data_IF_727392144732
#
_entry.id   IF_727392144732
#
_cell.length_a   1.000
_cell.length_b   1.000
_cell.length_c   1.000
_cell.angle_alpha   90.00
_cell.angle_beta   90.00
_cell.angle_gamma   90.00
#
_symmetry.space_group_name_H-M   'P 1'
#
loop_
_entity.id
_entity.type
_entity.pdbx_description
1 polymer ?
#
# COMPACT_ATOMS: atom_id res chain seq x y z
N UNK A 1 47.86 -19.11 -4.30
CA UNK A 1 46.48 -19.37 -4.15
C UNK A 1 46.15 -18.17 -2.94
N UNK A 2 44.75 -17.98 -2.79
CA UNK A 2 43.92 -16.89 -1.96
C UNK A 2 43.54 -17.94 -1.00
N UNK A 3 43.81 -17.55 0.21
CA UNK A 3 43.40 -17.93 1.45
C UNK A 3 41.77 -18.07 1.55
N UNK A 4 40.85 -18.81 1.81
CA UNK A 4 40.07 -18.92 1.89
C UNK A 4 39.62 -18.30 3.18
N UNK A 5 39.23 -17.03 3.64
CA UNK A 5 38.52 -16.39 4.84
C UNK A 5 37.48 -17.58 5.32
N UNK A 6 37.90 -18.60 6.03
CA UNK A 6 36.48 -19.12 6.85
C UNK A 6 35.61 -17.92 7.67
N UNK A 7 34.77 -17.44 7.48
CA UNK A 7 33.69 -16.69 8.00
C UNK A 7 32.96 -17.51 9.29
N UNK A 8 32.88 -17.01 9.90
CA UNK A 8 32.04 -17.39 11.53
C UNK A 8 30.34 -16.74 10.80
N UNK A 9 29.77 -17.80 10.99
CA UNK A 9 28.33 -17.69 11.02
C UNK A 9 27.44 -17.96 11.76
N UNK A 10 26.97 -16.49 12.00
CA UNK A 10 26.17 -16.78 13.34
C UNK A 10 24.50 -17.46 13.51
N UNK A 11 23.61 -18.13 13.94
CA UNK A 11 22.81 -19.19 13.50
C UNK A 11 21.46 -18.17 12.96
N UNK A 12 20.64 -18.19 12.31
CA UNK A 12 19.64 -17.62 11.99
C UNK A 12 17.98 -18.45 12.80
N UNK A 13 18.00 -17.60 14.24
CA UNK A 13 16.59 -17.98 14.88
C UNK A 13 15.82 -17.50 14.22
N UNK A 14 15.50 -16.77 13.05
CA UNK A 14 14.14 -15.90 12.70
C UNK A 14 12.91 -17.16 12.82
N UNK A 15 13.08 -17.82 12.16
CA UNK A 15 12.00 -19.03 12.21
C UNK A 15 11.54 -19.59 13.41
N UNK A 16 11.80 -19.19 14.64
CA UNK A 16 11.29 -19.70 15.87
C UNK A 16 10.42 -18.60 16.23
N UNK A 17 10.45 -17.51 15.56
CA UNK A 17 9.81 -16.85 16.59
C UNK A 17 8.78 -15.83 15.48
N UNK A 18 8.64 -16.60 13.95
CA UNK A 18 7.51 -15.91 13.03
C UNK A 18 6.58 -15.83 13.50
N UNK A 19 5.64 -16.50 14.23
CA UNK A 19 4.69 -17.21 14.80
C UNK A 19 4.20 -16.02 15.71
N UNK A 20 5.15 -15.99 16.74
CA UNK A 20 5.34 -15.27 17.63
C UNK A 20 5.07 -13.58 17.20
N UNK A 21 5.94 -13.31 16.41
CA UNK A 21 5.93 -11.42 15.76
C UNK A 21 4.73 -11.54 14.83
N UNK A 22 3.71 -12.86 14.16
CA UNK A 22 2.66 -12.98 13.66
C UNK A 22 1.56 -12.84 14.22
N UNK A 23 1.15 -13.25 15.36
CA UNK A 23 0.12 -12.92 16.72
C UNK A 23 0.43 -11.38 17.11
N UNK A 24 1.87 -11.17 17.44
CA UNK A 24 1.71 -9.88 18.20
C UNK A 24 1.47 -8.81 16.76
N UNK A 25 1.79 -8.88 15.74
CA UNK A 25 1.42 -7.97 14.23
C UNK A 25 -0.04 -7.91 14.22
N UNK A 26 -0.52 -9.13 14.31
CA UNK A 26 -2.27 -9.32 14.58
C UNK A 26 -3.33 -8.59 15.08
N UNK A 27 -2.50 -8.65 16.36
CA UNK A 27 -3.28 -7.46 17.37
C UNK A 27 -2.91 -6.46 17.61
N UNK A 28 -1.88 -5.49 16.84
CA UNK A 28 -1.75 -4.35 16.00
C UNK A 28 -1.78 -3.33 15.36
N UNK A 29 -1.83 -4.30 14.20
CA UNK A 29 -2.02 -3.45 13.02
C UNK A 29 -3.57 -3.02 12.59
N UNK A 30 -3.48 -1.69 11.99
CA UNK A 30 -4.73 -1.31 11.62
C UNK A 30 -5.02 -1.73 9.89
N UNK A 31 -5.99 -2.38 9.54
CA UNK A 31 -6.71 -2.53 7.89
C UNK A 31 -7.48 -1.35 7.97
N UNK A 32 -7.76 -0.66 6.65
CA UNK A 32 -9.01 -0.40 6.40
C UNK A 32 -9.94 -1.22 6.38
N UNK A 33 -11.51 -0.37 6.38
CA UNK A 33 -12.71 -1.34 6.79
C UNK A 33 -13.16 -1.54 5.20
N UNK A 34 -13.60 -2.70 4.85
CA UNK A 34 -13.51 -3.17 3.53
C UNK A 34 -15.13 -2.09 2.94
N UNK A 35 -15.78 -1.50 3.89
CA UNK A 35 -16.89 -1.07 3.39
C UNK A 35 -15.92 0.61 2.68
N UNK A 36 -14.95 0.68 3.17
CA UNK A 36 -14.64 1.92 2.86
C UNK A 36 -13.50 1.30 1.56
N UNK A 37 -13.04 0.24 1.44
CA UNK A 37 -12.67 0.14 -0.04
C UNK A 37 -13.03 -0.07 -0.94
N UNK A 38 -14.20 -0.65 -0.89
CA UNK A 38 -15.31 -0.58 -1.84
C UNK A 38 -16.30 0.58 -2.22
N UNK A 39 -16.64 1.62 -1.42
CA UNK A 39 -16.64 2.85 -2.01
C UNK A 39 -15.53 3.49 -2.48
N UNK A 40 -14.30 3.49 -2.51
CA UNK A 40 -13.15 3.83 -3.65
C UNK A 40 -13.16 3.15 -4.42
N UNK A 41 -13.57 2.08 -4.65
CA UNK A 41 -13.65 0.72 -5.96
C UNK A 41 -14.90 1.61 -7.01
N UNK A 42 -15.83 1.85 -6.42
CA UNK A 42 -17.18 2.34 -6.79
C UNK A 42 -16.85 3.41 -7.52
N UNK A 43 -16.50 4.24 -6.81
CA UNK A 43 -15.50 5.87 -7.33
C UNK A 43 -14.87 5.92 -8.38
N UNK A 44 -14.06 4.82 -8.15
CA UNK A 44 -12.92 4.87 -9.59
C UNK A 44 -13.43 4.49 -10.91
N UNK A 45 -14.63 3.50 -11.09
CA UNK A 45 -15.23 3.53 -12.20
C UNK A 45 -15.54 4.98 -12.53
N UNK A 46 -16.38 5.76 -11.99
CA UNK A 46 -17.03 6.83 -12.58
C UNK A 46 -15.81 7.59 -12.89
N UNK A 47 -14.53 7.80 -12.08
CA UNK A 47 -13.62 8.86 -11.87
C UNK A 47 -12.83 8.66 -13.50
N UNK A 48 -12.69 7.25 -14.01
CA UNK A 48 -11.80 6.77 -14.77
C UNK A 48 -11.79 7.53 -16.07
N UNK A 49 -13.00 7.43 -16.54
CA UNK A 49 -13.04 8.49 -17.87
C UNK A 49 -12.37 9.87 -17.50
N UNK A 50 -13.32 10.70 -16.52
CA UNK A 50 -12.61 12.01 -16.11
C UNK A 50 -10.90 11.89 -15.72
N UNK A 51 -10.89 11.01 -15.51
CA UNK A 51 -9.19 11.02 -15.12
C UNK A 51 -8.38 11.08 -16.49
N UNK A 52 -8.57 10.31 -17.30
CA UNK A 52 -8.51 10.07 -19.14
C UNK A 52 -7.91 11.77 -19.88
N UNK A 53 -9.14 12.52 -19.48
CA UNK A 53 -8.69 13.71 -19.93
C UNK A 53 -8.45 14.70 -19.25
N UNK A 54 -7.91 14.62 -18.32
CA UNK A 54 -6.40 15.39 -17.83
C UNK A 54 -5.31 14.86 -17.08
N UNK A 55 -5.25 13.24 -17.66
CA UNK A 55 -3.65 12.91 -17.01
C UNK A 55 -2.61 12.62 -18.35
N UNK A 56 -2.70 13.44 -19.53
CA UNK A 56 -2.22 13.25 -20.96
C UNK A 56 -1.52 11.90 -21.16
N UNK A 57 -0.56 11.24 -21.54
CA UNK A 57 -0.56 10.08 -21.78
C UNK A 57 0.04 9.06 -20.91
N UNK A 58 0.00 9.47 -19.96
CA UNK A 58 -0.43 8.09 -18.64
C UNK A 58 -1.21 6.90 -18.94
N UNK A 59 -0.46 5.76 -18.57
CA UNK A 59 -1.07 4.54 -18.82
C UNK A 59 -2.10 4.91 -17.37
N UNK A 60 -3.59 4.65 -17.77
CA UNK A 60 -4.59 4.59 -16.60
C UNK A 60 -4.97 3.18 -15.76
N UNK A 61 -4.85 2.78 -16.91
CA UNK A 61 -5.07 1.33 -16.59
C UNK A 61 -3.89 0.20 -15.99
N UNK A 62 -3.19 0.78 -15.51
CA UNK A 62 -2.10 0.45 -14.63
C UNK A 62 -2.73 0.90 -13.13
N UNK A 63 -3.63 2.22 -12.67
CA UNK A 63 -3.88 2.64 -11.89
C UNK A 63 -5.57 2.37 -11.70
N UNK A 64 -6.44 2.44 -12.72
CA UNK A 64 -7.55 2.41 -12.66
C UNK A 64 -8.06 1.12 -13.33
N UNK A 65 -7.41 -0.15 -13.30
CA UNK A 65 -8.13 -1.44 -13.40
C UNK A 65 -9.16 -1.59 -12.62
N UNK A 66 -9.89 -2.93 -13.39
CA UNK A 66 -11.36 -3.49 -12.65
C UNK A 66 -10.75 -3.92 -10.90
N UNK A 67 -11.64 -3.58 -9.95
CA UNK A 67 -11.32 -3.51 -9.07
C UNK A 67 -10.60 -2.89 -8.54
N UNK A 68 -9.79 -1.95 -9.08
CA UNK A 68 -8.96 -1.03 -8.19
C UNK A 68 -9.36 -0.18 -7.17
N UNK A 69 -8.58 0.02 -5.89
CA UNK A 69 -8.86 0.57 -5.21
C UNK A 69 -7.83 1.79 -4.67
N UNK A 70 -7.13 2.01 -6.08
CA UNK A 70 -6.26 2.97 -5.70
C UNK A 70 -6.73 4.54 -5.68
N UNK A 71 -6.36 5.45 -4.79
CA UNK A 71 -6.72 6.18 -4.23
C UNK A 71 -6.25 7.49 -4.81
N UNK A 72 -4.62 7.48 -5.20
CA UNK A 72 -4.49 8.75 -6.20
C UNK A 72 -3.71 8.17 -7.36
N UNK A 73 -4.32 7.56 -8.27
CA UNK A 73 -3.99 7.15 -10.15
C UNK A 73 -3.07 8.22 -10.62
N UNK A 74 -1.83 7.31 -11.19
CA UNK A 74 -0.81 8.36 -11.70
C UNK A 74 0.31 8.88 -10.51
N UNK A 75 -0.03 8.51 -9.09
CA UNK A 75 1.13 8.67 -8.05
C UNK A 75 1.95 6.85 -8.03
N UNK A 76 2.96 6.87 -7.87
CA UNK A 76 4.23 5.89 -7.56
C UNK A 76 5.37 6.50 -6.48
N UNK A 77 5.93 5.40 -5.94
CA UNK A 77 7.26 5.58 -5.14
C UNK A 77 7.86 5.66 -6.26
N UNK A 78 9.31 6.42 -5.77
CA UNK A 78 10.37 6.71 -7.42
C UNK A 78 11.40 5.63 -6.65
N UNK A 79 11.97 5.38 -7.62
CA UNK A 79 13.19 4.25 -7.59
C UNK A 79 14.89 5.55 -7.14
N UNK A 80 15.63 4.97 -6.54
CA UNK A 80 16.61 5.64 -6.08
C UNK A 80 17.29 6.57 -6.62
N UNK A 81 17.41 6.14 -8.21
CA UNK A 81 17.92 6.63 -9.51
C UNK A 81 17.12 8.34 -10.00
N UNK A 82 16.05 8.09 -8.80
CA UNK A 82 14.70 8.85 -9.92
C UNK A 82 14.66 10.23 -8.52
N UNK A 83 15.48 10.18 -7.34
CA UNK A 83 15.14 11.02 -6.27
C UNK A 83 16.49 12.44 -6.54
N UNK A 84 16.15 12.95 -7.87
CA UNK A 84 17.04 13.94 -7.94
C UNK A 84 16.53 15.26 -7.22
N UNK A 85 17.41 16.32 -7.40
CA UNK A 85 16.58 17.49 -6.83
C UNK A 85 15.21 18.13 -7.06
N UNK A 86 14.18 18.59 -6.20
CA UNK A 86 12.95 18.85 -6.47
C UNK A 86 12.23 17.79 -7.06
N UNK A 87 12.53 15.86 -6.68
CA UNK A 87 11.41 14.96 -7.61
C UNK A 87 9.99 14.90 -7.04
N UNK A 88 10.09 15.53 -5.43
CA UNK A 88 8.56 14.68 -4.92
C UNK A 88 7.91 15.87 -5.39
N UNK A 89 6.56 14.88 -5.64
CA UNK A 89 5.37 15.79 -5.90
C UNK A 89 5.62 16.24 -7.44
N UNK A 90 6.40 16.08 -7.80
CA UNK A 90 6.37 16.26 -9.61
C UNK A 90 6.22 15.46 -10.20
N UNK A 91 5.44 15.92 -11.46
CA UNK A 91 5.27 15.13 -12.46
C UNK A 91 6.96 13.96 -13.35
N UNK A 92 6.89 13.20 -13.80
CA UNK A 92 7.83 12.57 -14.30
C UNK A 92 7.61 12.92 -16.27
N UNK A 93 8.69 13.56 -16.18
CA UNK A 93 7.98 13.82 -17.86
C UNK A 93 8.08 12.39 -18.83
N UNK A 94 8.88 11.45 -18.59
CA UNK A 94 8.83 10.10 -19.18
C UNK A 94 7.74 9.10 -19.35
N UNK A 95 6.53 9.47 -17.90
CA UNK A 95 5.75 8.22 -18.13
C UNK A 95 4.47 8.97 -17.27
N UNK A 96 4.97 10.52 -17.40
CA UNK A 96 3.64 11.26 -16.87
C UNK A 96 2.84 10.86 -15.08
N UNK A 97 4.46 10.40 -14.81
CA UNK A 97 3.83 9.64 -13.45
C UNK A 97 3.95 10.76 -12.18
N UNK A 98 3.60 11.28 -11.10
CA UNK A 98 3.82 11.97 -9.91
C UNK A 98 4.96 10.83 -9.03
N UNK A 99 5.80 11.28 -8.94
CA UNK A 99 6.76 10.86 -7.54
C UNK A 99 6.77 10.97 -6.77
N UNK A 100 6.01 10.63 -5.54
CA UNK A 100 6.03 10.88 -4.08
C UNK A 100 6.48 9.70 -3.08
N UNK A 101 6.75 10.15 -1.93
CA UNK A 101 6.94 9.57 -1.15
C UNK A 101 6.06 9.20 0.03
N UNK A 102 6.03 8.62 1.31
CA UNK A 102 4.66 8.23 1.87
C UNK A 102 3.53 9.35 2.35
N UNK A 103 3.98 10.42 1.55
CA UNK A 103 2.89 11.47 1.84
C UNK A 103 1.49 11.23 1.44
N UNK A 104 1.37 11.16 0.47
CA UNK A 104 0.10 10.53 -0.61
C UNK A 104 -0.48 9.57 0.08
N UNK A 105 -0.28 7.92 0.30
CA UNK A 105 -0.75 7.05 0.91
C UNK A 105 -1.40 7.48 2.45
N UNK A 106 -0.78 8.78 3.44
CA UNK A 106 -1.20 9.20 4.51
C UNK A 106 -2.60 9.54 4.47
N UNK A 107 -2.78 10.55 3.42
CA UNK A 107 -4.33 11.45 2.96
C UNK A 107 -5.11 10.04 3.31
N UNK A 108 -5.22 8.77 3.02
CA UNK A 108 -6.17 8.17 3.17
C UNK A 108 -6.66 7.85 4.65
N UNK A 109 -5.41 7.77 5.52
CA UNK A 109 -5.45 8.00 7.55
C UNK A 109 -5.80 8.95 7.95
N UNK A 110 -5.29 10.20 7.29
CA UNK A 110 -6.03 11.61 7.69
C UNK A 110 -7.16 11.54 7.60
N UNK A 111 -7.66 11.45 6.49
CA UNK A 111 -9.24 11.95 6.15
C UNK A 111 -10.11 11.42 7.26
N UNK A 112 -10.19 9.98 7.31
CA UNK A 112 -10.76 8.53 8.21
C UNK A 112 -10.25 9.73 10.00
N UNK A 113 -9.24 9.86 10.00
CA UNK A 113 -8.90 10.59 11.41
C UNK A 113 -9.38 11.57 11.41
N UNK A 114 -9.14 12.99 10.54
CA UNK A 114 -9.37 14.35 11.22
C UNK A 114 -10.24 14.67 10.22
N UNK A 115 -10.69 14.18 8.76
CA UNK A 115 -11.29 14.85 7.88
C UNK A 115 -10.75 15.85 7.06
N UNK A 116 -9.18 15.99 7.08
CA UNK A 116 -8.61 16.81 6.36
C UNK A 116 -7.37 16.35 5.48
N UNK A 117 -6.35 17.01 4.65
CA UNK A 117 -5.52 16.43 4.22
C UNK A 117 -4.15 16.30 5.35
N UNK A 118 -3.61 14.98 4.84
CA UNK A 118 -2.14 15.28 5.09
C UNK A 118 -1.61 16.24 5.74
N UNK A 119 -0.98 16.82 6.82
CA UNK A 119 0.33 17.43 7.38
C UNK A 119 1.23 16.63 8.29
N UNK A 120 2.17 16.94 7.83
CA UNK A 120 3.45 16.31 8.95
C UNK A 120 3.82 17.63 9.63
N UNK A 121 5.03 16.98 10.39
CA UNK A 121 5.36 17.97 11.43
C UNK A 121 4.81 17.77 12.85
N UNK A 122 5.22 18.64 14.13
CA UNK A 122 4.93 18.35 15.61
C UNK A 122 3.22 19.27 15.42
N UNK A 123 3.17 20.10 15.29
CA UNK A 123 1.67 20.48 15.12
C UNK A 123 1.28 20.38 13.70
N UNK A 124 1.34 19.17 12.99
CA UNK A 124 0.68 18.66 11.88
C UNK A 124 -0.32 17.92 12.21
N UNK A 125 -1.30 17.90 11.56
CA UNK A 125 -2.43 16.59 11.68
C UNK A 125 -2.35 15.15 11.82
N UNK A 126 -1.11 14.99 11.85
CA UNK A 126 -0.32 13.76 11.97
C UNK A 126 -0.08 13.69 13.36
N UNK A 127 0.33 14.22 13.52
CA UNK A 127 0.90 14.38 14.93
C UNK A 127 -0.47 14.67 16.33
N UNK A 128 -1.13 15.91 15.74
CA UNK A 128 -2.71 16.01 16.71
C UNK A 128 -3.77 14.59 16.22
N UNK A 129 -3.66 13.70 15.66
CA UNK A 129 -4.56 12.76 15.18
C UNK A 129 -4.56 11.66 16.05
N UNK A 130 -2.76 11.82 16.54
CA UNK A 130 -2.45 10.59 17.22
C UNK A 130 -1.66 10.00 16.40
N UNK A 131 -2.26 9.30 14.74
CA UNK A 131 -1.56 8.52 14.20
C UNK A 131 0.33 8.87 13.82
N UNK A 132 0.78 9.89 14.79
CA UNK A 132 2.13 9.96 14.72
C UNK A 132 2.63 8.28 15.60
N UNK A 133 1.82 7.85 16.00
CA UNK A 133 2.15 6.32 17.23
C UNK A 133 2.51 5.37 16.01
N UNK A 134 2.23 5.60 14.87
CA UNK A 134 1.98 4.93 13.41
C UNK A 134 2.97 5.11 12.47
N UNK A 135 3.47 3.86 11.81
CA UNK A 135 3.59 3.61 10.22
C UNK A 135 2.91 3.78 9.62
N UNK A 136 3.18 3.78 7.96
CA UNK A 136 2.43 3.67 7.08
C UNK A 136 3.12 2.28 6.47
N UNK A 137 3.00 1.10 6.05
CA UNK A 137 3.45 -0.47 5.49
C UNK A 137 2.44 -0.46 4.28
N UNK A 138 3.30 -1.63 3.17
CA UNK A 138 2.16 -1.85 2.12
C UNK A 138 1.94 -3.37 2.27
N UNK A 139 1.38 -3.97 1.88
CA UNK A 139 1.18 -5.56 1.67
C UNK A 139 2.06 -5.99 0.87
N UNK A 140 1.46 -5.83 -0.13
CA UNK A 140 1.91 -6.28 -1.54
C UNK A 140 3.27 -5.08 -2.28
N UNK A 141 4.39 -5.45 -3.09
CA UNK A 141 4.99 -4.59 -3.72
C UNK A 141 4.54 -3.81 -4.59
N UNK A 142 5.21 -2.58 -4.55
CA UNK A 142 4.75 -1.59 -5.15
C UNK A 142 5.72 -1.09 -5.78
N UNK A 143 6.76 -1.44 -6.14
CA UNK A 143 7.94 -1.01 -6.78
C UNK A 143 8.05 -2.46 -7.87
N UNK A 144 8.58 -2.20 -9.20
CA UNK A 144 9.20 -3.49 -10.28
C UNK A 144 10.09 -4.39 -9.87
N UNK A 145 10.99 -4.29 -8.91
CA UNK A 145 12.05 -4.94 -8.42
C UNK A 145 11.45 -5.83 -7.00
N UNK A 146 9.92 -5.56 -6.49
CA UNK A 146 9.29 -6.19 -5.24
C UNK A 146 8.47 -7.03 -5.65
N UNK A 147 8.29 -7.81 -6.43
CA UNK A 147 7.15 -8.88 -7.38
C UNK A 147 8.11 -9.95 -7.05
N UNK A 148 9.24 -10.86 -6.44
CA UNK A 148 9.35 -11.38 -6.48
C UNK A 148 8.67 -13.08 -5.86
N UNK A 149 8.47 -12.67 -4.49
CA UNK A 149 7.61 -13.83 -3.32
C UNK A 149 5.77 -13.61 -4.29
N UNK A 150 5.51 -12.67 -4.99
CA UNK A 150 4.05 -12.64 -5.85
C UNK A 150 3.99 -13.44 -6.82
N UNK A 151 5.06 -13.81 -7.59
CA UNK A 151 5.15 -14.57 -8.77
C UNK A 151 5.59 -16.09 -8.19
N UNK A 152 5.86 -16.36 -6.98
CA UNK A 152 5.97 -17.49 -6.59
C UNK A 152 4.68 -18.01 -5.88
N UNK A 153 3.97 -17.27 -5.50
CA UNK A 153 2.92 -17.80 -4.15
C UNK A 153 1.35 -17.68 -5.13
N UNK A 154 1.47 -16.99 -5.99
CA UNK A 154 -0.10 -16.97 -7.28
C UNK A 154 0.22 -17.68 -8.18
N UNK A 155 -0.69 -18.55 -8.34
CA UNK A 155 -0.77 -19.47 -9.86
C UNK A 155 -0.92 -18.60 -11.25
N UNK A 156 -1.08 -16.95 -11.47
CA UNK A 156 -0.75 -16.34 -12.52
C UNK A 156 -0.31 -15.06 -11.67
N UNK A 157 0.80 -15.02 -12.46
CA UNK A 157 1.31 -13.53 -12.09
C UNK A 157 1.77 -12.63 -14.09
N UNK A 158 1.08 -11.86 -13.47
CA UNK A 158 1.06 -10.83 -15.45
C UNK A 158 2.52 -10.10 -14.85
N UNK A 159 3.82 -10.38 -15.19
CA UNK A 159 4.70 -9.63 -15.19
C UNK A 159 5.47 -8.48 -16.34
N UNK A 160 4.46 -8.59 -17.16
CA UNK A 160 4.05 -7.06 -17.99
C UNK A 160 3.49 -5.85 -17.17
N UNK A 161 3.29 -6.21 -16.26
CA UNK A 161 2.51 -5.04 -15.41
C UNK A 161 2.97 -4.56 -14.42
N UNK A 162 3.37 -3.26 -14.48
CA UNK A 162 3.74 -2.41 -12.98
C UNK A 162 2.86 -2.13 -12.11
N UNK A 163 3.40 -2.84 -10.55
CA UNK A 163 2.10 -2.77 -9.45
C UNK A 163 2.53 -1.34 -8.24
N UNK A 164 2.08 -0.44 -9.40
CA UNK A 164 2.12 1.21 -9.27
C UNK A 164 0.65 1.57 -8.67
N UNK A 165 -0.21 1.40 -9.07
CA UNK A 165 -1.75 0.93 -8.34
C UNK A 165 -1.32 1.05 -6.78
N UNK A 166 -0.89 -0.03 -6.34
CA UNK A 166 -0.77 -0.55 -4.92
C UNK A 166 0.28 0.45 -4.07
N UNK A 167 0.48 1.06 -4.46
CA UNK A 167 1.57 2.73 -3.72
C UNK A 167 0.18 3.35 -2.84
N UNK A 168 -1.04 3.61 -3.14
CA UNK A 168 -1.68 4.40 -2.92
C UNK A 168 -3.53 3.91 -2.75
N UNK A 169 -3.08 2.20 -3.11
CA UNK A 169 -4.31 1.46 -3.17
C UNK A 169 -5.06 1.46 -1.45
N UNK A 170 -5.97 1.75 -1.30
CA UNK A 170 -6.54 1.71 0.24
C UNK A 170 -5.92 0.75 1.24
N UNK A 171 -6.93 -0.74 0.34
CA UNK A 171 -6.15 -2.14 0.71
C UNK A 171 -5.05 -2.36 0.97
N UNK A 172 -4.10 -1.77 0.35
CA UNK A 172 -2.98 -2.59 0.37
C UNK A 172 -1.89 -1.85 1.37
N UNK A 173 -2.48 -0.53 1.82
CA UNK A 173 -1.99 0.35 3.00
C UNK A 173 -2.70 -0.02 4.47
N UNK A 174 -1.94 -0.49 5.54
CA UNK A 174 -1.72 -0.70 6.23
C UNK A 174 -0.97 0.66 7.88
N UNK A 175 -1.36 0.64 9.05
CA UNK A 175 -1.00 1.13 10.24
C UNK A 175 -0.03 0.42 10.79
N UNK A 176 1.03 0.58 11.21
CA UNK A 176 1.63 -0.17 12.43
C UNK A 176 2.72 0.52 13.55
N UNK A 177 2.30 0.00 14.68
CA UNK A 177 2.61 0.67 15.95
C UNK A 177 4.34 1.30 15.69
N UNK A 178 4.74 2.35 15.71
CA UNK A 178 6.46 2.64 15.96
C UNK A 178 7.27 1.57 16.39
N UNK A 179 8.74 1.33 15.81
CA UNK A 179 9.12 0.21 16.58
C UNK A 179 8.68 -1.17 16.51
N UNK A 180 8.22 -1.12 15.85
CA UNK A 180 7.80 -3.05 15.61
C UNK A 180 7.95 -3.04 13.98
N UNK A 181 8.21 -4.57 13.35
CA UNK A 181 8.78 -4.68 12.48
C UNK A 181 8.02 -4.67 11.22
N UNK A 182 7.63 -4.56 10.46
CA UNK A 182 7.01 -4.56 9.27
C UNK A 182 6.93 -6.05 8.45
N UNK A 183 5.35 -6.06 8.53
CA UNK A 183 5.01 -7.40 7.42
C UNK A 183 5.95 -7.48 6.62
N UNK A 184 6.56 -6.35 5.98
CA UNK A 184 7.65 -6.36 4.57
C UNK A 184 8.73 -6.87 4.50
N UNK A 185 9.23 -7.17 6.11
CA UNK A 185 10.28 -6.91 6.48
C UNK A 185 10.74 -8.90 6.37
N UNK A 186 11.31 -9.25 5.09
CA UNK A 186 11.87 -10.53 4.46
C UNK A 186 11.50 -11.74 5.35
N UNK A 187 10.60 -11.46 5.76
CA UNK A 187 10.00 -12.99 6.66
C UNK A 187 8.56 -12.97 5.53
N UNK A 188 9.18 -14.51 4.80
CA UNK A 188 8.06 -15.28 3.74
C UNK A 188 7.21 -15.11 4.37
N UNK A 189 7.03 -16.04 5.38
CA UNK A 189 5.88 -16.45 6.49
C UNK A 189 4.47 -15.65 7.00
N UNK A 190 5.17 -14.50 7.37
CA UNK A 190 4.49 -13.27 7.69
C UNK A 190 4.19 -12.92 6.71
N UNK A 191 4.51 -12.62 5.83
CA UNK A 191 3.93 -11.84 4.26
C UNK A 191 2.86 -12.74 3.64
N UNK A 192 3.28 -14.21 3.60
CA UNK A 192 1.71 -14.72 3.48
C UNK A 192 0.73 -14.54 4.46
N UNK A 193 1.04 -14.67 5.72
CA UNK A 193 -0.22 -14.36 6.40
C UNK A 193 -0.66 -12.68 6.56
N UNK A 194 -0.25 -11.92 6.18
CA UNK A 194 -0.59 -10.55 5.32
C UNK A 194 -1.45 -10.52 4.23
N UNK A 195 -1.28 -11.60 2.89
CA UNK A 195 -1.84 -11.79 2.30
C UNK A 195 -3.12 -12.58 2.25
N UNK A 196 -2.89 -13.90 2.81
CA UNK A 196 -4.33 -14.30 3.23
C UNK A 196 -5.40 -13.10 4.08
N UNK A 197 -4.73 -12.45 4.88
CA UNK A 197 -5.48 -11.37 5.76
C UNK A 197 -6.09 -10.11 4.92
N UNK A 198 -5.12 -10.06 3.56
CA UNK A 198 -6.06 -9.53 2.71
C UNK A 198 -7.14 -9.72 1.97
N UNK A 199 -6.74 -10.91 1.57
CA UNK A 199 -7.92 -11.68 0.50
C UNK A 199 -8.98 -12.09 1.79
N UNK A 200 -8.85 -12.42 2.30
CA UNK A 200 -9.67 -12.49 3.99
C UNK A 200 -10.93 -11.24 3.90
N UNK A 201 -10.24 -9.80 3.35
CA UNK A 201 -10.56 -9.02 4.37
C UNK A 201 -11.39 -8.04 2.75
N UNK A 202 -10.70 -8.57 1.42
CA UNK A 202 -11.43 -7.87 0.62
C UNK A 202 -11.46 -8.80 -0.63
N UNK A 203 -11.60 -9.98 -0.76
CA UNK A 203 -11.31 -10.88 -2.12
C UNK A 203 -9.81 -10.72 -2.43
N UNK A 204 -10.17 -11.61 -4.05
CA UNK A 204 -9.15 -11.74 -4.70
C UNK A 204 -8.84 -9.99 -5.99
N UNK A 205 -9.20 -8.94 -5.33
CA UNK A 205 -8.76 -8.23 -6.01
C UNK A 205 -7.69 -7.65 -6.21
N UNK A 206 -6.95 -8.14 -7.12
CA UNK A 206 -5.76 -7.94 -7.20
C UNK A 206 -5.60 -7.41 -8.95
N UNK A 207 -4.36 -6.81 -8.99
CA UNK A 207 -3.94 -6.56 -10.19
C UNK A 207 -2.99 -7.38 -11.26
N UNK A 208 -1.96 -7.64 -10.57
CA UNK A 208 -1.43 -8.89 -11.73
C UNK A 208 -1.36 -10.31 -11.23
N UNK A 209 -1.75 -10.39 -9.89
CA UNK A 209 -2.14 -11.60 -9.31
C UNK A 209 -3.00 -12.12 -8.98
N UNK A 210 -3.41 -13.24 -9.74
CA UNK A 210 -4.30 -14.49 -9.48
C UNK A 210 -4.12 -15.82 -9.00
N UNK A 211 -5.08 -16.13 -7.75
CA UNK A 211 -5.22 -17.75 -7.61
C UNK A 211 -3.86 -17.72 -6.46
N UNK A 212 -3.91 -17.06 -5.30
CA UNK A 212 -3.22 -17.33 -3.97
C UNK A 212 -3.05 -18.84 -3.40
N UNK A 213 -2.05 -19.28 -3.21
CA UNK A 213 -1.76 -20.47 -3.10
C UNK A 213 -2.55 -20.83 -1.78
N UNK A 214 -3.12 -21.04 -0.88
CA UNK A 214 -3.57 -21.22 0.34
C UNK A 214 -2.81 -22.13 1.26
N UNK A 215 -1.85 -22.80 0.69
CA UNK A 215 -1.31 -24.01 1.30
C UNK A 215 -0.41 -24.08 1.20
N UNK A 216 0.25 -22.30 1.14
CA UNK A 216 1.49 -21.99 1.24
C UNK A 216 1.15 -20.94 2.78
N UNK A 217 -0.39 -20.78 3.29
CA UNK A 217 -0.43 -20.33 4.49
C UNK A 217 -0.19 -21.03 5.68
N UNK A 218 1.34 -20.10 6.49
CA UNK A 218 1.45 -20.98 7.57
C UNK A 218 0.31 -21.50 8.82
N UNK A 219 0.92 -22.76 8.81
CA UNK A 219 -0.54 -23.60 9.71
C UNK A 219 -1.10 -22.75 10.89
N UNK A 220 -0.07 -22.02 11.80
CA UNK A 220 -0.58 -20.87 13.07
C UNK A 220 -1.19 -19.63 12.28
N UNK A 221 -1.48 -19.63 11.15
CA UNK A 221 -2.25 -18.43 10.34
C UNK A 221 -3.74 -18.31 11.18
N UNK A 222 -4.18 -19.53 11.81
CA UNK A 222 -5.74 -19.87 12.65
C UNK A 222 -5.85 -19.02 13.98
N UNK A 223 -3.95 -19.51 14.19
CA UNK A 223 -4.35 -18.63 16.04
C UNK A 223 -4.12 -17.04 16.35
N UNK A 224 -3.55 -16.02 15.11
CA UNK A 224 -3.14 -14.56 14.62
C UNK A 224 -5.06 -14.55 14.63
N UNK A 225 -4.98 -13.47 16.14
CA UNK A 225 -6.23 -12.66 16.65
C UNK A 225 -6.24 -11.80 15.71
N UNK A 226 -6.81 -11.53 14.57
CA UNK A 226 -6.43 -9.98 13.83
C UNK A 226 -7.64 -9.09 14.21
N UNK A 227 -6.94 -8.07 14.40
CA UNK A 227 -7.68 -6.82 14.45
C UNK A 227 -8.86 -6.68 13.81
N UNK A 228 -10.48 -6.64 13.85
CA UNK A 228 -11.17 -6.05 12.92
C UNK A 228 -11.07 -4.75 12.56
N UNK A 229 -10.84 -4.43 11.33
CA UNK A 229 -10.71 -3.36 10.98
C UNK A 229 -12.33 -2.09 11.67
N UNK A 230 -11.53 -0.85 12.05
CA UNK A 230 -12.58 -0.03 12.41
C UNK A 230 -13.37 0.63 11.05
N UNK A 231 -14.50 0.75 11.57
CA UNK A 231 -15.30 1.73 10.44
C UNK A 231 -15.77 3.23 11.15
N UNK A 232 -14.77 3.91 11.39
CA UNK A 232 -15.21 5.25 11.94
C UNK A 232 -16.58 6.00 11.79
N UNK A 233 -16.77 6.66 12.66
CA UNK A 233 -18.36 7.56 12.80
C UNK A 233 -17.94 8.26 11.63
N UNK A 234 -19.49 8.97 10.69
CA UNK A 234 -18.80 9.71 9.26
C UNK A 234 -18.25 9.08 8.48
N UNK A 235 -17.28 7.90 8.31
CA UNK A 235 -16.36 7.59 7.31
C UNK A 235 -17.08 8.01 6.27
N UNK A 236 -18.54 7.55 5.72
CA UNK A 236 -18.71 7.99 4.16
C UNK A 236 -18.23 9.73 3.45
N UNK A 237 -18.64 10.39 4.34
CA UNK A 237 -18.59 11.74 4.69
C UNK A 237 -17.13 12.22 4.18
N UNK A 238 -16.57 11.47 5.19
CA UNK A 238 -14.62 11.39 4.90
C UNK A 238 -13.96 11.21 3.67
N UNK A 239 -15.08 9.78 3.30
CA UNK A 239 -14.02 9.03 2.27
C UNK A 239 -14.41 10.17 0.91
N UNK A 240 -15.89 10.44 1.15
CA UNK A 240 -16.04 11.81 -0.01
C UNK A 240 -15.43 13.07 -0.34
N UNK A 241 -14.97 13.49 0.53
CA UNK A 241 -14.08 14.58 0.82
C UNK A 241 -12.62 14.34 0.39
N UNK A 242 -12.34 12.73 0.87
CA UNK A 242 -11.06 12.29 0.34
C UNK A 242 -10.93 12.64 -0.87
N UNK A 243 -11.96 11.35 -1.49
CA UNK A 243 -12.03 11.58 -3.35
C UNK A 243 -12.25 12.84 -3.99
N UNK A 244 -13.11 14.21 -3.42
CA UNK A 244 -13.67 15.50 -3.74
C UNK A 244 -11.86 15.76 -3.69
N UNK A 245 -10.85 15.71 -2.72
CA UNK A 245 -9.40 16.26 -2.41
C UNK A 245 -8.60 15.42 -3.78
N UNK A 246 -8.64 14.29 -3.91
CA UNK A 246 -7.91 13.47 -4.87
C UNK A 246 -8.75 14.38 -6.33
N UNK A 247 -9.89 14.88 -6.55
CA UNK A 247 -10.28 15.14 -7.81
C UNK A 247 -9.06 16.20 -7.95
N UNK A 248 -9.45 17.16 -6.82
CA UNK A 248 -8.58 18.64 -7.11
C UNK A 248 -7.49 18.30 -7.17
N UNK A 249 -6.70 17.74 -6.47
CA UNK A 249 -5.65 17.47 -6.08
C UNK A 249 -4.38 17.04 -8.01
N UNK A 250 -5.31 15.78 -8.24
CA UNK A 250 -4.58 15.47 -9.76
C UNK A 250 -5.04 16.44 -10.64
N UNK A 251 -6.22 17.26 -10.77
CA UNK A 251 -6.57 17.92 -11.79
C UNK A 251 -5.74 18.99 -11.56
N UNK A 252 -5.06 20.40 -10.74
CA UNK A 252 -4.61 20.71 -10.17
C UNK A 252 -3.14 20.72 -10.57
N UNK A 253 -2.54 18.79 -10.64
CA UNK A 253 -1.50 18.37 -11.01
C UNK A 253 -1.34 18.63 -12.48
N UNK A 254 -2.40 18.05 -12.82
CA UNK A 254 -1.94 17.80 -14.92
C UNK A 254 -2.65 18.88 -15.21
N UNK A 255 -3.09 19.57 -15.12
CA UNK A 255 -3.17 20.96 -16.18
C UNK A 255 -2.78 22.05 -15.83
N UNK A 256 -1.99 21.97 -14.82
CA UNK A 256 -1.10 23.42 -14.41
C UNK A 256 0.83 22.71 -14.81
N UNK A 257 0.27 22.14 -16.31
CA UNK A 257 1.59 21.45 -17.00
C UNK A 257 1.66 22.95 -17.84
#
# INVERSE_FOLDING_TARGET
MPKSLHYYEFPDNSKEIEETIAIALGKVCHFIHPQIVAKIREANIEFKEEFKEICGSLDIDIFLFEGSDCVFPGVRRPINKEKIESWKNNINLGDNIILNDNTIPRHIWAFLSMNRPYSGGEKGMWSESGLSKFELAHIFGHKEDEKGLESEVFSRYDNTKLPYALFTSASNTVLIPNGLMKPTDKCRSIKLAFYKRYIDLYGNNLYTEKGFDETLVPGWYSEIKWLNPILPENWEKRIDNLLKYRKEYLSNKYLAK
#
